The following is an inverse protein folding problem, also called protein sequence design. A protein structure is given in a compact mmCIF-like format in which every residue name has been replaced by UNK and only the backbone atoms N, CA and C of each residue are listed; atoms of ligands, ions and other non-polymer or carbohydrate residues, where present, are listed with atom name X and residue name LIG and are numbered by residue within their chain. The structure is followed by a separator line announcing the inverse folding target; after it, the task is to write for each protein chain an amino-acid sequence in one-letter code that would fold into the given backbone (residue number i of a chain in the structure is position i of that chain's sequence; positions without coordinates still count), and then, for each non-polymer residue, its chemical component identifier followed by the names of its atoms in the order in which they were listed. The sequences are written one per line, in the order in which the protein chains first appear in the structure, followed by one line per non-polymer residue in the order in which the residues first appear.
data_IF_206319015325
#
_entry.id   IF_206319015325
#
_cell.length_a   1.000
_cell.length_b   1.000
_cell.length_c   1.000
_cell.angle_alpha   90.00
_cell.angle_beta   90.00
_cell.angle_gamma   90.00
#
_symmetry.space_group_name_H-M   'P 1'
#
loop_
_entity.id
_entity.type
_entity.pdbx_description
1 polymer ?
#
# COMPACT_ATOMS: atom_id res chain seq x y z
N UNK A 1 -8.21 15.04 20.44
CA UNK A 1 -6.52 14.87 19.86
C UNK A 1 -6.73 13.56 19.53
N UNK A 2 -6.34 13.19 17.95
CA UNK A 2 -5.99 11.36 17.59
C UNK A 2 -4.96 10.47 19.09
N UNK A 3 -5.93 9.38 19.24
CA UNK A 3 -5.17 8.82 20.23
C UNK A 3 -3.96 8.35 19.36
N UNK A 4 -3.69 8.56 18.02
CA UNK A 4 -2.56 7.94 17.53
C UNK A 4 -1.13 8.73 17.21
N UNK A 5 -1.26 9.89 17.79
CA UNK A 5 0.20 10.55 17.58
C UNK A 5 0.91 10.05 19.02
N UNK A 6 0.96 8.90 20.04
CA UNK A 6 1.51 8.64 20.93
C UNK A 6 1.85 7.34 20.80
N UNK A 7 1.68 6.58 19.88
CA UNK A 7 2.80 5.19 19.25
C UNK A 7 3.75 5.49 18.37
N UNK A 8 4.78 5.09 18.98
CA UNK A 8 5.99 5.21 17.46
C UNK A 8 5.48 4.51 16.56
N UNK A 9 5.09 4.71 14.89
CA UNK A 9 5.14 4.26 13.62
C UNK A 9 6.39 2.56 14.09
N UNK A 10 5.52 1.45 13.32
CA UNK A 10 5.70 0.35 13.27
C UNK A 10 7.25 0.57 12.07
N UNK A 11 8.38 -0.42 12.74
CA UNK A 11 9.40 -0.21 12.27
C UNK A 11 9.50 -0.54 10.73
N UNK A 12 10.28 0.14 9.99
CA UNK A 12 10.38 -0.28 8.50
C UNK A 12 10.00 -1.96 8.20
N UNK A 13 10.86 -2.90 8.71
CA UNK A 13 10.62 -4.20 8.50
C UNK A 13 9.59 -4.74 8.82
N UNK A 14 8.45 -3.89 9.61
CA UNK A 14 7.45 -4.69 10.12
C UNK A 14 6.34 -3.90 9.10
N UNK A 15 6.56 -2.82 8.61
CA UNK A 15 5.93 -1.98 7.36
C UNK A 15 5.67 -3.64 5.92
N UNK A 16 7.51 -3.30 5.83
CA UNK A 16 7.48 -4.56 4.42
C UNK A 16 6.95 -5.79 4.80
N UNK A 17 6.79 -6.27 6.28
CA UNK A 17 6.48 -7.54 6.45
C UNK A 17 4.75 -7.56 5.94
N UNK A 18 3.96 -6.88 6.78
CA UNK A 18 2.72 -6.48 6.50
C UNK A 18 2.13 -6.19 5.23
N UNK A 19 3.13 -5.16 4.09
CA UNK A 19 2.58 -5.03 2.97
C UNK A 19 2.79 -6.21 1.98
N UNK A 20 4.07 -6.99 2.40
CA UNK A 20 3.89 -8.61 1.69
C UNK A 20 2.78 -9.39 1.37
N UNK A 21 2.37 -9.57 2.88
CA UNK A 21 1.88 -10.01 3.48
C UNK A 21 0.20 -10.30 2.59
N UNK A 22 0.10 -9.10 2.78
CA UNK A 22 -1.32 -8.18 1.98
C UNK A 22 -1.29 -8.22 0.78
N UNK A 23 -0.17 -7.97 0.42
CA UNK A 23 -0.51 -8.55 -1.48
C UNK A 23 -0.30 -9.93 -2.22
N UNK A 24 0.31 -11.31 -1.21
CA UNK A 24 -0.05 -12.05 -1.52
C UNK A 24 -1.31 -12.98 -0.75
N UNK A 25 -1.90 -12.11 0.12
CA UNK A 25 -3.18 -12.71 -0.03
C UNK A 25 -3.85 -12.02 -0.66
N UNK A 26 -4.24 -10.69 -1.22
CA UNK A 26 -4.94 -10.17 -2.20
C UNK A 26 -4.41 -11.16 -3.78
N UNK A 27 -3.55 -11.09 -4.02
CA UNK A 27 -3.09 -12.31 -5.23
C UNK A 27 -3.75 -13.19 -5.08
N UNK A 28 -3.48 -14.38 -4.27
CA UNK A 28 -3.91 -15.40 -4.29
C UNK A 28 -6.02 -15.55 -4.23
N UNK A 29 -6.74 -14.16 -3.46
CA UNK A 29 -7.84 -14.25 -3.88
C UNK A 29 -8.19 -13.62 -5.50
N UNK A 30 -7.56 -12.51 -5.54
CA UNK A 30 -7.95 -11.84 -7.16
C UNK A 30 -7.41 -13.79 -8.66
N UNK A 31 -6.11 -14.52 -7.91
CA UNK A 31 -6.49 -15.40 -9.15
C UNK A 31 -7.45 -16.30 -8.91
N UNK A 32 -8.08 -16.45 -7.81
CA UNK A 32 -9.19 -17.60 -7.23
C UNK A 32 -10.38 -16.86 -7.81
N UNK A 33 -10.82 -15.74 -7.64
CA UNK A 33 -11.66 -14.88 -8.26
C UNK A 33 -11.81 -14.73 -10.14
N UNK A 34 -10.09 -14.45 -10.63
CA UNK A 34 -10.39 -14.96 -12.17
C UNK A 34 -11.04 -16.16 -12.73
N UNK A 35 -10.27 -17.25 -11.90
CA UNK A 35 -11.19 -18.97 -12.33
C UNK A 35 -12.42 -18.78 -11.98
N UNK A 36 -12.74 -18.09 -10.88
CA UNK A 36 -14.38 -18.00 -11.03
C UNK A 36 -15.07 -16.91 -11.42
N UNK A 37 -14.28 -16.60 -12.95
CA UNK A 37 -15.11 -15.74 -14.17
C UNK A 37 -15.88 -14.59 -13.30
N UNK A 38 -14.93 -13.88 -11.71
CA UNK A 38 -15.64 -12.77 -10.69
C UNK A 38 -15.18 -11.66 -11.40
N UNK A 39 -13.66 -11.44 -12.04
CA UNK A 39 -13.06 -10.66 -12.38
C UNK A 39 -12.18 -10.73 -13.30
N UNK A 40 -11.83 -10.28 -14.32
CA UNK A 40 -10.68 -10.23 -15.90
C UNK A 40 -8.76 -10.86 -14.92
N UNK A 41 -8.09 -11.14 -15.96
CA UNK A 41 -7.12 -11.26 -15.76
C UNK A 41 -6.63 -9.64 -15.79
N UNK A 42 -6.89 -9.17 -16.35
CA UNK A 42 -6.15 -7.39 -16.47
C UNK A 42 -6.09 -6.82 -15.31
N UNK A 43 -7.61 -6.78 -14.71
CA UNK A 43 -7.86 -6.63 -13.09
C UNK A 43 -7.26 -7.08 -12.22
N UNK A 44 -6.61 -8.53 -12.07
CA UNK A 44 -5.63 -8.87 -11.33
C UNK A 44 -4.50 -8.35 -11.38
N UNK A 45 -4.36 -8.11 -12.63
CA UNK A 45 -2.69 -7.63 -12.83
C UNK A 45 -2.55 -6.41 -12.47
N UNK A 46 -2.87 -5.36 -12.77
CA UNK A 46 -3.61 -4.31 -12.10
C UNK A 46 -3.46 -4.01 -10.34
N UNK A 47 -4.35 -4.93 -9.67
CA UNK A 47 -4.17 -4.87 -8.15
C UNK A 47 -2.91 -5.23 -7.83
N UNK A 48 -2.19 -6.21 -8.88
CA UNK A 48 -0.99 -6.66 -8.21
C UNK A 48 0.05 -5.79 -8.36
N UNK A 49 0.53 -4.99 -9.58
CA UNK A 49 0.92 -3.90 -9.75
C UNK A 49 0.84 -2.76 -8.50
N UNK A 50 -0.29 -2.32 -8.39
CA UNK A 50 -0.64 -0.92 -6.94
C UNK A 50 0.04 -2.03 -5.89
N UNK A 51 -0.24 -3.06 -5.64
CA UNK A 51 0.05 -3.64 -3.99
C UNK A 51 1.76 -3.91 -4.55
N UNK A 52 2.45 -3.96 -5.90
CA UNK A 52 4.31 -4.34 -5.56
C UNK A 52 4.24 -2.82 -5.51
N UNK A 53 4.07 -2.04 -5.73
CA UNK A 53 4.14 -0.86 -5.74
C UNK A 53 4.66 -0.14 -4.12
N UNK A 54 2.96 -0.84 -3.37
CA UNK A 54 3.12 0.09 -2.28
C UNK A 54 4.03 -1.03 -1.19
N UNK A 55 4.40 -2.37 -1.30
CA UNK A 55 5.54 -2.76 -0.81
C UNK A 55 6.78 -2.22 -1.26
N UNK A 56 7.23 -2.31 -2.32
CA UNK A 56 8.18 -1.24 -2.50
C UNK A 56 8.05 0.10 -2.06
N UNK A 57 7.40 1.42 -2.04
CA UNK A 57 7.47 1.90 -1.11
C UNK A 57 8.04 1.80 0.01
N UNK A 58 7.26 0.57 0.36
CA UNK A 58 7.61 0.21 2.53
C UNK A 58 9.61 -0.02 2.42
N UNK A 59 10.10 -0.64 1.24
CA UNK A 59 11.20 -1.21 1.38
C UNK A 59 12.48 0.39 1.21
N UNK A 60 11.96 1.47 0.56
CA UNK A 60 12.07 3.04 0.48
C UNK A 60 12.57 3.40 1.68
N UNK A 61 11.28 3.19 2.58
CA UNK A 61 11.64 3.55 4.23
C UNK A 61 12.35 2.74 4.49
N UNK A 62 13.16 1.50 4.50
CA UNK A 62 13.88 0.59 5.29
C UNK A 62 14.97 0.76 4.19
N UNK A 63 15.11 2.05 3.40
CA UNK A 63 16.91 2.02 2.69
C UNK A 63 17.17 1.26 1.46
N UNK A 64 16.09 0.89 0.55
CA UNK A 64 16.13 0.48 -0.46
C UNK A 64 16.09 1.94 -1.91
N UNK A 65 16.91 1.80 -2.24
CA UNK A 65 17.33 2.82 -3.67
C UNK A 65 16.43 2.58 -4.75
N UNK A 66 16.48 1.41 -5.52
CA UNK A 66 16.29 0.75 -6.49
C UNK A 66 14.71 0.92 -7.10
N UNK A 67 14.76 1.67 -8.20
CA UNK A 67 13.61 2.33 -8.77
C UNK A 67 12.65 1.14 -9.12
N UNK A 68 11.31 1.52 -8.49
CA UNK A 68 10.63 0.26 -8.94
C UNK A 68 10.16 0.46 -10.17
N UNK A 69 9.42 -0.47 -10.87
CA UNK A 69 9.08 -1.02 -12.38
C UNK A 69 8.41 0.29 -12.64
N UNK A 70 6.97 0.80 -11.72
CA UNK A 70 6.75 1.93 -12.44
C UNK A 70 5.66 2.94 -11.45
N UNK A 71 6.25 3.73 -11.72
CA UNK A 71 5.70 5.06 -10.35
C UNK A 71 4.81 6.24 -10.91
N UNK A 72 4.22 5.97 -11.86
CA UNK A 72 3.51 7.18 -12.63
C UNK A 72 2.37 7.92 -11.09
N UNK A 73 2.24 9.31 -11.67
CA UNK A 73 1.71 9.84 -9.94
C UNK A 73 0.55 9.46 -10.21
N UNK A 74 -0.04 8.91 -11.33
CA UNK A 74 -2.01 8.69 -10.78
C UNK A 74 -1.69 7.13 -10.09
N UNK A 75 -0.66 6.49 -10.30
CA UNK A 75 -0.36 5.33 -9.36
C UNK A 75 -0.39 5.95 -7.68
N UNK A 76 0.60 6.48 -7.37
CA UNK A 76 0.80 7.30 -6.52
C UNK A 76 -0.55 7.49 -5.63
N UNK A 77 -1.59 7.91 -5.70
CA UNK A 77 -2.82 8.84 -5.73
C UNK A 77 -3.84 7.33 -5.45
N UNK A 78 -3.61 6.28 -6.53
CA UNK A 78 -3.84 5.03 -6.33
C UNK A 78 -3.89 3.55 -5.00
N UNK A 79 -2.74 4.13 -4.61
CA UNK A 79 -1.72 3.48 -3.82
C UNK A 79 -2.19 3.82 -2.19
N UNK A 80 -2.81 5.22 -1.81
CA UNK A 80 -3.25 5.61 -1.02
C UNK A 80 -4.86 4.83 -0.76
N UNK A 81 -5.38 5.19 -2.01
CA UNK A 81 -6.84 4.80 -2.05
C UNK A 81 -7.14 3.51 -1.83
N UNK A 82 -6.02 2.19 -2.18
CA UNK A 82 -6.67 1.08 -2.26
C UNK A 82 -5.80 0.38 -0.90
N UNK A 83 -5.04 1.09 -0.28
CA UNK A 83 -4.57 0.79 1.08
C UNK A 83 -5.90 0.89 1.88
N UNK A 84 -6.34 2.29 1.90
CA UNK A 84 -7.72 2.66 2.61
C UNK A 84 -8.76 2.23 2.27
N UNK A 85 -8.96 1.80 1.28
CA UNK A 85 -10.11 0.70 1.17
C UNK A 85 -9.97 -0.85 1.78
N UNK A 86 -8.80 -1.31 1.70
CA UNK A 86 -8.31 -2.50 2.29
C UNK A 86 -8.57 -2.31 3.50
N UNK A 87 -8.31 -1.18 4.41
CA UNK A 87 -8.46 -1.10 5.82
C UNK A 87 -9.14 -1.41 5.85
N UNK A 88 -10.62 -0.81 5.46
CA UNK A 88 -12.01 -0.22 6.07
C UNK A 88 -12.40 -1.68 6.00
N UNK A 89 -12.06 -2.73 4.37
CA UNK A 89 -12.90 -4.57 4.31
C UNK A 89 -12.42 -4.89 5.35
N UNK A 90 -11.27 -4.71 6.02
CA UNK A 90 -10.68 -5.60 7.41
C UNK A 90 -11.60 -5.13 8.39
N UNK A 91 -11.61 -3.67 9.02
CA UNK A 91 -12.37 -3.53 9.61
C UNK A 91 -13.91 -3.51 9.93
N UNK A 92 -14.62 -4.22 8.57
CA UNK A 92 -15.98 -4.97 7.89
C UNK A 92 -15.62 -6.15 8.55
N UNK A 93 -14.82 -6.62 7.83
CA UNK A 93 -14.50 -8.45 8.27
C UNK A 93 -14.24 -8.54 9.79
N UNK A 94 -13.99 -7.95 10.14
CA UNK A 94 -13.62 -7.88 12.04
C UNK A 94 -14.94 -7.55 12.23
N UNK A 95 -15.33 -7.04 12.41
CA UNK A 95 -17.18 -6.77 12.79
C UNK A 95 -17.87 -7.69 12.53
N UNK A 96 -18.01 -8.23 11.03
CA UNK A 96 -18.13 -9.66 11.03
C UNK A 96 -17.54 -10.69 11.50
N UNK A 97 -16.91 -10.83 12.38
CA UNK A 97 -15.73 -12.08 13.31
C UNK A 97 -15.45 -12.74 12.43
N UNK A 98 -14.92 -12.23 10.90
CA UNK A 98 -14.10 -13.23 10.14
C UNK A 98 -12.70 -13.74 10.65
N UNK A 99 -12.14 -15.01 10.54
CA UNK A 99 -11.04 -15.42 10.96
C UNK A 99 -10.01 -15.19 10.19
N UNK A 100 -9.09 -14.96 11.15
CA UNK A 100 -7.72 -13.92 10.63
C UNK A 100 -7.60 -12.82 10.24
N UNK A 101 -8.64 -11.56 10.68
CA UNK A 101 -8.97 -10.60 11.14
C UNK A 101 -8.89 -10.47 12.63
N UNK A 102 -7.62 -9.76 12.71
CA UNK A 102 -6.95 -8.97 13.95
C UNK A 102 -7.01 -7.98 14.46
N UNK A 103 -7.13 -7.30 15.46
CA UNK A 103 -6.91 -5.51 15.62
C UNK A 103 -5.64 -5.33 15.30
N UNK A 104 -4.25 -6.39 15.96
CA UNK A 104 -3.38 -6.09 15.46
C UNK A 104 -3.29 -5.91 14.01
N UNK A 105 -3.50 -6.65 12.69
CA UNK A 105 -3.41 -6.50 11.72
C UNK A 105 -4.05 -5.30 10.89
N UNK A 106 -5.30 -4.94 11.53
CA UNK A 106 -5.22 -3.57 11.43
C UNK A 106 -4.71 -2.28 11.56
N UNK A 107 -4.68 -2.72 12.33
CA UNK A 107 -3.66 -1.34 13.13
C UNK A 107 -2.40 -1.24 12.28
N UNK A 108 -1.62 -2.52 12.15
CA UNK A 108 -0.62 -2.70 11.16
C UNK A 108 -0.86 -2.02 9.10
N UNK A 109 -1.91 -2.32 9.34
CA UNK A 109 -2.60 -1.63 7.92
C UNK A 109 -2.75 -0.19 7.98
N UNK A 110 -3.06 0.34 9.45
CA UNK A 110 -3.38 1.73 9.51
C UNK A 110 -1.73 2.46 9.72
N UNK A 111 -0.74 1.99 9.59
CA UNK A 111 0.11 2.32 9.75
C UNK A 111 0.94 2.17 8.50
N UNK A 112 0.73 1.28 7.29
CA UNK A 112 1.09 1.49 5.97
C UNK A 112 0.32 2.43 5.41
N UNK A 113 -0.79 2.92 6.06
CA UNK A 113 -1.83 3.33 4.76
C UNK A 113 -1.18 5.38 5.59
N UNK A 114 -1.42 5.57 6.73
CA UNK A 114 -0.37 6.85 7.26
C UNK A 114 1.03 7.21 7.03
N UNK A 115 2.27 6.17 6.42
CA UNK A 115 3.22 6.34 5.68
C UNK A 115 2.94 6.75 4.01
N UNK A 116 2.39 6.40 3.53
CA UNK A 116 1.86 6.40 2.18
C UNK A 116 1.24 7.89 2.16
N UNK A 117 -0.33 8.00 2.75
CA UNK A 117 -0.68 9.28 3.08
C UNK A 117 0.54 10.46 3.30
N UNK A 118 1.46 10.63 4.45
CA UNK A 118 2.17 11.00 5.00
C UNK A 118 3.12 11.84 4.30
N UNK A 119 3.58 11.01 3.29
CA UNK A 119 4.63 11.13 2.00
C UNK A 119 4.13 11.57 0.73
N UNK A 120 2.93 11.31 0.57
CA UNK A 120 2.15 12.08 -0.34
C UNK A 120 1.38 13.36 -0.22
N UNK A 121 1.50 13.76 0.99
CA UNK A 121 1.03 15.35 1.82
C UNK A 121 2.79 16.01 1.81
N UNK A 122 3.34 14.93 1.94
CA UNK A 122 5.18 15.97 2.51
C UNK A 122 5.58 16.51 0.52
N UNK A 123 4.95 15.46 -0.30
CA UNK A 123 5.92 15.84 -1.45
C UNK A 123 4.75 16.73 -2.29
N UNK A 124 3.87 16.61 -2.16
CA UNK A 124 2.96 17.71 -2.14
C UNK A 124 3.09 19.36 -1.90
N UNK A 125 3.77 19.38 -0.75
CA UNK A 125 4.09 20.33 -0.33
C UNK A 125 5.50 20.51 0.17
N UNK A 126 6.57 19.88 -0.34
CA UNK A 126 7.83 19.75 -0.97
C UNK A 126 8.07 19.02 -2.35
N UNK A 127 7.72 19.57 -3.45
CA UNK A 127 7.89 18.34 -4.21
C UNK A 127 9.08 18.16 -4.31
N UNK A 128 9.64 17.02 -4.67
CA UNK A 128 11.39 16.90 -4.48
C UNK A 128 11.44 17.55 -6.22
N UNK A 129 12.73 18.01 -6.59
CA UNK A 129 13.23 18.57 -7.80
C UNK A 129 12.83 17.74 -8.41
N UNK A 130 12.28 17.35 -9.63
CA UNK A 130 12.23 16.85 -10.21
C UNK A 130 13.66 17.26 -11.67
N UNK A 131 14.90 16.43 -11.28
CA UNK A 131 16.11 16.80 -12.02
C UNK A 131 15.47 16.81 -13.36
N UNK A 132 15.68 17.34 -14.00
CA UNK A 132 15.37 17.75 -15.78
C UNK A 132 16.35 16.74 -15.91
N UNK A 133 16.83 15.78 -16.04
CA UNK A 133 18.13 15.40 -16.82
C UNK A 133 17.13 14.21 -17.80
N UNK A 134 16.73 15.09 -19.07
CA UNK A 134 15.60 15.07 -19.62
C UNK A 134 14.94 16.35 -20.81
N UNK A 135 15.52 17.69 -20.30
CA UNK A 135 15.16 18.89 -21.40
C UNK A 135 16.30 19.10 -21.44
N UNK A 136 17.05 18.10 -22.70
CA UNK A 136 17.95 18.49 -24.05
C UNK A 136 17.69 16.81 -24.18
N UNK A 137 16.87 17.57 -25.56
CA UNK A 137 17.60 17.94 -26.92
C UNK A 137 18.24 17.10 -27.45
#
# INVERSE_FOLDING_TARGET
MSAYLGRDPLPPTDLIATATEERTRRREASLAAVKAGQITAEKADWDDIIWSNIVHFMRVLGGDRREPRHWHQDDKDLMARSVRATKQRMLIAYDNSAPGMTRQRIDAMTHVWYAIEFTLLYTKVHPIPVDRRGAAA
#
